data_IF_155462908783
#
_entry.id   IF_155462908783
#
_cell.length_a   1.000
_cell.length_b   1.000
_cell.length_c   1.000
_cell.angle_alpha   90.00
_cell.angle_beta   90.00
_cell.angle_gamma   90.00
#
_symmetry.space_group_name_H-M   'P 1'
#
loop_
_entity.id
_entity.type
_entity.pdbx_description
1 polymer ?
#
# COMPACT_ATOMS: atom_id res chain seq x y z
N UNK A 1 3.34 -11.40 -3.72
CA UNK A 1 3.09 -10.11 -4.59
C UNK A 1 1.41 -10.23 -4.31
N UNK A 2 0.83 -11.49 -4.80
CA UNK A 2 -0.97 -11.09 -5.19
C UNK A 2 -2.01 -10.61 -4.29
N UNK A 3 -1.38 -11.46 -3.03
CA UNK A 3 -1.97 -11.47 -1.63
C UNK A 3 -1.99 -9.75 -1.08
N UNK A 4 -0.91 -9.02 -1.59
CA UNK A 4 -0.29 -7.64 -1.04
C UNK A 4 -1.09 -6.80 -2.05
N UNK A 5 -0.96 -7.24 -3.08
CA UNK A 5 -2.23 -6.49 -4.46
C UNK A 5 -3.68 -6.07 -3.97
N UNK A 6 -4.16 -7.43 -3.72
CA UNK A 6 -5.31 -7.98 -3.19
C UNK A 6 -5.99 -7.29 -1.85
N UNK A 7 -4.87 -7.01 -1.03
CA UNK A 7 -5.19 -6.08 0.10
C UNK A 7 -5.26 -5.09 0.15
N UNK A 8 -4.69 -4.09 -1.01
CA UNK A 8 -4.16 -2.68 -0.65
C UNK A 8 -6.00 -2.41 -2.19
N UNK A 9 -6.24 -3.21 -2.76
CA UNK A 9 -7.28 -3.06 -3.62
C UNK A 9 -8.68 -3.04 -2.26
N UNK A 10 -8.59 -4.16 -1.09
CA UNK A 10 -9.99 -3.83 -0.36
C UNK A 10 -9.31 -3.16 0.33
N UNK A 11 -8.23 -2.32 1.06
CA UNK A 11 -8.47 -1.10 1.77
C UNK A 11 -8.83 0.19 1.31
N UNK A 12 -8.10 0.07 -0.13
CA UNK A 12 -8.49 1.48 -1.09
C UNK A 12 -10.36 1.55 -1.41
N UNK A 13 -10.47 0.02 -1.30
CA UNK A 13 -12.47 0.02 -1.26
C UNK A 13 -12.84 0.75 -0.18
N UNK A 14 -12.67 -0.23 0.90
CA UNK A 14 -12.94 0.30 2.22
C UNK A 14 -12.77 1.76 2.55
N UNK A 15 -11.87 2.28 2.31
CA UNK A 15 -11.04 3.61 2.65
C UNK A 15 -12.55 4.75 2.21
N UNK A 16 -13.06 4.02 1.23
CA UNK A 16 -14.06 5.05 -0.41
C UNK A 16 -15.32 4.75 0.06
N UNK A 17 -15.54 3.46 0.80
CA UNK A 17 -16.79 3.23 1.40
C UNK A 17 -17.29 3.48 2.58
N UNK A 18 -16.13 4.08 3.73
CA UNK A 18 -16.38 4.26 4.85
C UNK A 18 -16.12 5.98 4.93
N UNK A 19 -15.35 6.72 3.95
CA UNK A 19 -15.37 7.97 4.07
C UNK A 19 -15.93 8.91 2.79
N UNK A 20 -17.52 8.43 3.12
CA UNK A 20 -17.84 9.29 1.51
C UNK A 20 -17.98 10.56 1.35
N UNK A 21 -17.57 11.39 2.81
CA UNK A 21 -17.46 13.01 2.52
C UNK A 21 -16.12 13.19 3.43
N UNK A 22 -15.04 13.48 2.21
CA UNK A 22 -14.11 13.33 3.00
C UNK A 22 -12.90 14.81 2.63
N UNK A 23 -12.50 15.34 4.27
CA UNK A 23 -11.71 16.29 4.79
C UNK A 23 -10.42 16.38 3.77
N UNK A 24 -9.93 17.55 3.65
CA UNK A 24 -8.24 17.71 3.45
C UNK A 24 -7.35 16.57 3.42
N UNK A 25 -7.21 16.72 4.68
CA UNK A 25 -6.32 15.77 5.06
C UNK A 25 -6.43 14.10 4.58
N UNK A 26 -8.02 13.46 4.34
CA UNK A 26 -8.08 12.22 3.79
C UNK A 26 -8.09 11.85 2.76
N UNK A 27 -8.09 13.28 1.72
CA UNK A 27 -8.18 13.19 0.54
C UNK A 27 -6.35 13.03 -0.02
N UNK A 28 -5.74 13.53 1.08
CA UNK A 28 -4.02 13.16 0.40
C UNK A 28 -3.67 12.33 1.31
N UNK A 29 -4.25 11.51 2.22
CA UNK A 29 -3.62 9.89 2.31
C UNK A 29 -4.61 8.99 1.73
N UNK A 30 -5.85 9.31 1.00
CA UNK A 30 -6.34 8.55 -0.83
C UNK A 30 -5.16 8.92 -1.55
N UNK A 31 -5.25 9.92 -2.06
CA UNK A 31 -4.29 10.09 -3.29
C UNK A 31 -2.71 9.45 -3.02
N UNK A 32 -2.03 9.53 -1.97
CA UNK A 32 -0.98 8.73 -1.50
C UNK A 32 -1.40 6.96 -2.03
N UNK A 33 -2.37 6.49 -1.26
CA UNK A 33 -2.31 5.00 -1.47
C UNK A 33 -2.77 5.15 -2.91
N UNK A 34 -3.78 5.85 -3.50
CA UNK A 34 -3.70 5.19 -5.10
C UNK A 34 -2.62 5.41 -6.24
N UNK A 35 -1.63 6.44 -5.49
CA UNK A 35 -0.50 6.41 -6.37
C UNK A 35 1.07 5.43 -5.85
N UNK A 36 0.67 4.72 -4.85
CA UNK A 36 1.39 3.53 -4.42
C UNK A 36 0.85 2.43 -5.11
N UNK A 37 -0.41 1.91 -5.01
CA UNK A 37 -1.23 1.47 -5.75
C UNK A 37 -0.83 1.06 -7.23
N UNK A 38 -0.91 1.98 -7.97
CA UNK A 38 -0.01 2.11 -9.62
C UNK A 38 1.32 1.85 -9.44
N UNK A 39 1.92 2.41 -8.49
CA UNK A 39 3.35 1.86 -8.79
C UNK A 39 3.92 0.38 -8.49
N UNK A 40 3.02 -0.15 -7.48
CA UNK A 40 2.89 -1.52 -7.70
C UNK A 40 2.65 -2.72 -8.43
N UNK A 41 1.30 -1.72 -8.79
CA UNK A 41 0.77 -2.79 -10.57
C UNK A 41 2.11 -2.27 -11.99
N UNK A 42 2.36 -1.54 -11.66
CA UNK A 42 3.14 -1.22 -13.15
C UNK A 42 4.67 -1.65 -12.30
N UNK A 43 5.31 -1.96 -11.51
CA UNK A 43 6.20 -2.42 -11.01
C UNK A 43 6.13 -4.32 -11.09
N UNK A 44 4.92 -4.52 -11.30
CA UNK A 44 4.61 -6.12 -11.06
C UNK A 44 4.52 -6.53 -12.27
N UNK A 45 4.09 -5.13 -13.57
CA UNK A 45 4.08 -5.71 -15.07
C UNK A 45 6.07 -5.40 -15.84
N UNK A 46 6.28 -4.74 -14.95
CA UNK A 46 7.31 -4.78 -15.06
C UNK A 46 8.28 -5.85 -15.46
N UNK A 47 8.22 -6.39 -14.03
CA UNK A 47 8.77 -7.31 -13.34
C UNK A 47 8.70 -8.61 -14.29
N UNK A 48 7.20 -9.02 -14.25
CA UNK A 48 6.77 -9.72 -15.56
C UNK A 48 7.18 -9.64 -16.77
N UNK A 49 7.34 -8.14 -17.33
CA UNK A 49 8.06 -8.61 -18.42
C UNK A 49 9.63 -8.49 -18.57
N UNK A 50 10.17 -7.86 -17.89
CA UNK A 50 12.05 -8.60 -17.92
C UNK A 50 11.82 -10.01 -17.11
N UNK A 51 11.24 -10.69 -16.45
CA UNK A 51 11.37 -12.26 -16.18
C UNK A 51 11.15 -12.66 -17.79
N UNK A 52 10.57 -12.49 -18.65
CA UNK A 52 10.00 -12.99 -19.64
C UNK A 52 11.21 -12.36 -21.03
N UNK A 53 11.59 -11.49 -21.22
CA UNK A 53 12.75 -10.69 -21.59
C UNK A 53 14.02 -11.48 -21.52
N UNK A 54 14.21 -11.65 -19.82
CA UNK A 54 15.26 -12.14 -19.56
C UNK A 54 15.45 -13.91 -19.56
N UNK A 55 14.18 -14.63 -19.91
CA UNK A 55 14.61 -16.50 -20.00
C UNK A 55 14.46 -16.71 -21.36
N UNK A 56 13.95 -15.48 -22.22
CA UNK A 56 14.13 -15.79 -23.62
C UNK A 56 14.99 -15.23 -24.63
N UNK A 57 15.64 -13.97 -24.70
CA UNK A 57 16.24 -13.40 -25.12
C UNK A 57 17.49 -13.22 -24.66
N UNK A 58 17.80 -13.56 -23.54
CA UNK A 58 19.38 -13.97 -23.12
C UNK A 58 20.03 -11.99 -23.06
N UNK A 59 19.34 -11.24 -22.64
CA UNK A 59 20.02 -10.12 -23.39
C UNK A 59 20.81 -9.30 -22.03
N UNK A 60 21.63 -8.82 -22.10
CA UNK A 60 22.24 -8.38 -20.94
C UNK A 60 22.04 -7.37 -20.32
N UNK A 61 22.11 -7.19 -19.26
CA UNK A 61 21.28 -6.24 -18.09
C UNK A 61 19.78 -6.78 -17.87
N UNK A 62 19.06 -7.65 -18.39
CA UNK A 62 17.90 -7.84 -18.08
C UNK A 62 17.58 -8.02 -16.57
N UNK A 63 18.41 -8.64 -16.09
CA UNK A 63 18.61 -9.49 -14.54
C UNK A 63 19.11 -7.92 -13.45
N UNK A 64 19.42 -7.12 -13.87
CA UNK A 64 19.33 -5.40 -12.77
C UNK A 64 17.99 -5.01 -13.07
N UNK A 65 17.69 -4.98 -14.33
CA UNK A 65 16.25 -4.24 -14.15
C UNK A 65 15.04 -5.07 -13.84
N UNK A 66 15.30 -6.54 -13.43
CA UNK A 66 14.46 -7.02 -13.06
C UNK A 66 14.41 -6.99 -11.37
N UNK A 67 15.44 -6.68 -11.00
CA UNK A 67 15.55 -6.71 -9.80
C UNK A 67 15.44 -5.09 -8.92
N UNK A 68 15.78 -4.12 -10.26
CA UNK A 68 15.16 -2.72 -9.34
C UNK A 68 13.71 -2.74 -9.50
N UNK A 69 12.98 -3.33 -10.16
CA UNK A 69 11.16 -3.53 -10.57
C UNK A 69 11.12 -3.98 -8.94
N UNK A 70 11.76 -5.58 -8.73
CA UNK A 70 11.36 -5.80 -7.37
C UNK A 70 11.65 -4.98 -6.10
N UNK A 71 13.02 -4.37 -6.05
CA UNK A 71 12.92 -3.23 -4.66
C UNK A 71 12.35 -2.45 -4.99
N UNK A 72 11.75 -1.66 -6.33
CA UNK A 72 10.48 -0.40 -6.28
C UNK A 72 9.33 -0.92 -5.44
N UNK A 73 8.91 -2.29 -6.17
CA UNK A 73 7.38 -2.98 -5.55
C UNK A 73 7.69 -3.20 -3.99
N UNK A 74 8.84 -4.28 -3.09
CA UNK A 74 8.78 -3.82 -1.98
C UNK A 74 8.70 -2.89 -1.83
N UNK A 75 9.07 -1.50 -1.61
CA UNK A 75 9.60 -0.66 -1.20
C UNK A 75 8.23 0.06 -0.70
N UNK A 76 7.47 0.26 -1.98
CA UNK A 76 6.06 0.66 -2.46
C UNK A 76 4.96 0.03 -1.46
N UNK A 77 5.44 -1.33 -1.39
CA UNK A 77 4.39 -2.00 -0.30
C UNK A 77 4.65 -1.68 0.90
N UNK A 78 5.60 -1.12 1.48
CA UNK A 78 6.49 -1.47 2.73
C UNK A 78 5.86 0.22 2.87
N UNK A 79 5.67 1.49 2.04
CA UNK A 79 5.44 2.34 1.94
C UNK A 79 3.73 2.54 2.56
N UNK A 80 3.09 1.57 1.67
CA UNK A 80 1.40 2.05 1.33
C UNK A 80 0.72 1.32 3.41
N UNK A 81 2.14 0.10 3.96
CA UNK A 81 1.63 -0.01 5.43
C UNK A 81 1.68 0.61 5.80
N UNK A 82 2.98 1.77 5.81
CA UNK A 82 3.44 2.90 7.13
C UNK A 82 2.14 3.88 6.11
N UNK A 83 1.57 4.21 5.35
CA UNK A 83 0.15 4.99 5.10
C UNK A 83 -0.69 5.30 6.50
N UNK A 84 -0.61 3.86 7.05
CA UNK A 84 -1.50 4.26 8.53
C UNK A 84 -1.41 5.09 9.34
N UNK A 85 0.27 5.31 9.45
CA UNK A 85 0.42 6.97 10.20
C UNK A 85 -0.14 8.48 10.29
N UNK A 86 -0.09 8.32 8.45
CA UNK A 86 -1.41 9.56 8.22
C UNK A 86 -2.66 9.22 8.66
N UNK A 87 -3.16 8.53 9.02
CA UNK A 87 -4.79 8.31 8.78
C UNK A 87 -4.59 8.03 10.27
N UNK A 88 -3.65 7.80 11.00
CA UNK A 88 -4.24 8.10 12.88
C UNK A 88 -3.31 9.07 13.71
N UNK A 89 -3.35 9.86 13.14
CA UNK A 89 -2.09 10.90 13.57
C UNK A 89 -1.99 11.18 15.32
N UNK A 90 -3.07 11.31 15.42
CA UNK A 90 -3.55 11.78 17.14
C UNK A 90 -4.23 10.75 17.93
N UNK A 91 -4.76 9.49 17.12
CA UNK A 91 -5.21 8.34 18.49
C UNK A 91 -4.58 7.35 19.32
N UNK A 92 -4.75 7.28 20.12
CA UNK A 92 -4.00 6.89 21.42
C UNK A 92 -4.50 5.28 21.32
N UNK A 93 -3.70 4.01 21.38
CA UNK A 93 -4.34 2.83 21.71
C UNK A 93 -4.32 2.52 23.11
N UNK A 94 -5.44 2.76 23.83
CA UNK A 94 -5.18 2.65 24.89
C UNK A 94 -5.58 0.76 25.19
N UNK A 95 -4.66 -0.25 25.64
CA UNK A 95 -5.03 -1.45 26.15
C UNK A 95 -5.55 -1.63 27.26
N UNK A 96 -6.63 -1.86 27.93
CA UNK A 96 -6.64 -1.78 29.44
C UNK A 96 -7.80 -3.16 29.21
N UNK A 97 -7.52 -3.97 30.56
CA UNK A 97 -8.08 -4.79 30.67
C UNK A 97 -9.62 -4.55 31.90
N UNK A 98 -10.69 -4.73 31.52
CA UNK A 98 -11.68 -4.10 32.39
C UNK A 98 -11.61 -2.52 32.29
N UNK A 99 -11.93 -1.83 31.38
CA UNK A 99 -12.44 -0.48 31.21
C UNK A 99 -13.41 -0.34 32.12
N UNK A 100 -13.93 0.53 33.44
CA UNK A 100 -14.65 1.10 33.91
C UNK A 100 -15.44 1.91 33.11
N UNK A 101 -16.89 1.68 32.81
CA UNK A 101 -17.88 2.25 32.21
C UNK A 101 -18.44 3.54 32.63
N UNK A 102 -17.65 5.10 32.43
CA UNK A 102 -18.12 6.16 33.06
C UNK A 102 -19.19 6.19 32.49
N UNK A 103 -20.11 6.07 34.04
CA UNK A 103 -21.13 6.98 34.20
C UNK A 103 -20.75 8.12 34.26
N UNK A 104 -21.36 8.53 32.77
CA UNK A 104 -21.64 10.25 33.44
C UNK A 104 -22.75 10.87 33.95
N UNK A 105 -22.87 11.09 35.49
CA UNK A 105 -24.10 11.59 35.73
C UNK A 105 -24.36 13.04 35.50
#
# INVERSE_FOLDING_TARGET
>A
MLSSLLYMVVMIKTFNMVHKTMTKSQHLSYTIKKILFAICITSTFTLIFFFIKHRFYCHDLAFTWFALSEYILAVSNMAFHFTITLDFPHEQLIVAKNFPSFKTD
#
